data_IF_744506534410
#
_entry.id   IF_744506534410
#
_cell.length_a   1.000
_cell.length_b   1.000
_cell.length_c   1.000
_cell.angle_alpha   90.00
_cell.angle_beta   90.00
_cell.angle_gamma   90.00
#
_symmetry.space_group_name_H-M   'P 1'
#
loop_
_entity.id
_entity.type
_entity.pdbx_description
1 polymer ?
#
# COMPACT_ATOMS: atom_id res chain seq x y z
N UNK A 1 -7.86 -20.10 -1.32
CA UNK A 1 -7.16 -19.18 -2.34
C UNK A 1 -5.96 -19.31 -1.91
N UNK A 2 -4.59 -19.88 -2.43
CA UNK A 2 -3.60 -20.09 -1.37
C UNK A 2 -2.72 -18.57 -1.90
N UNK A 3 -2.68 -17.42 -0.64
CA UNK A 3 -1.87 -17.08 -0.86
C UNK A 3 -0.50 -17.38 -0.46
N UNK A 4 0.24 -17.53 -1.72
CA UNK A 4 2.10 -17.20 -1.93
C UNK A 4 2.51 -16.70 -0.83
N UNK A 5 2.78 -17.18 -0.20
CA UNK A 5 3.95 -16.73 0.53
C UNK A 5 4.56 -15.38 0.21
N UNK A 6 3.95 -14.16 0.42
CA UNK A 6 4.77 -13.12 -0.04
C UNK A 6 4.92 -12.23 1.21
N UNK A 7 6.39 -12.77 1.68
CA UNK A 7 7.29 -12.32 2.71
C UNK A 7 7.13 -10.16 2.36
N UNK A 8 6.63 -9.85 2.69
CA UNK A 8 6.26 -8.16 3.06
C UNK A 8 7.66 -7.80 3.36
N UNK A 9 8.60 -6.65 2.93
CA UNK A 9 9.92 -6.36 3.40
C UNK A 9 9.48 -4.44 3.79
N UNK A 10 9.72 -3.88 4.61
CA UNK A 10 9.17 -2.50 4.72
C UNK A 10 10.42 -2.21 3.90
N UNK A 11 9.53 -1.27 3.30
CA UNK A 11 10.92 -0.23 2.34
C UNK A 11 10.46 1.29 2.70
N UNK A 12 11.45 2.49 2.40
CA UNK A 12 11.44 3.47 2.65
C UNK A 12 10.54 3.81 1.39
N UNK A 13 9.14 4.91 1.48
CA UNK A 13 8.48 5.00 0.58
C UNK A 13 9.65 5.52 -0.62
N UNK A 14 10.54 6.32 -0.71
CA UNK A 14 11.08 7.22 -1.82
C UNK A 14 12.24 5.90 -2.30
N UNK A 15 12.22 4.64 -1.74
CA UNK A 15 12.72 3.78 -2.52
C UNK A 15 11.64 2.59 -2.76
N UNK A 16 10.66 2.51 -2.60
CA UNK A 16 9.63 1.96 -2.85
C UNK A 16 8.91 2.87 -4.42
N UNK A 17 9.03 4.19 -4.54
CA UNK A 17 7.89 4.87 -5.41
C UNK A 17 8.43 4.81 -7.09
N UNK A 18 7.35 3.82 -7.27
CA UNK A 18 7.20 4.06 -9.23
C UNK A 18 7.79 4.83 -9.62
N UNK A 19 8.80 4.62 -10.90
CA UNK A 19 9.21 5.78 -11.80
C UNK A 19 8.00 6.57 -12.59
N UNK A 20 7.40 5.72 -12.15
CA UNK A 20 5.78 7.07 -13.22
C UNK A 20 5.30 7.85 -11.79
N UNK A 21 5.81 7.69 -10.72
CA UNK A 21 5.05 8.60 -9.55
C UNK A 21 6.09 9.79 -9.00
N UNK A 22 7.64 9.69 -9.73
CA UNK A 22 8.38 10.45 -9.04
C UNK A 22 8.01 11.77 -9.96
N UNK A 23 7.13 11.54 -10.81
CA UNK A 23 6.89 13.31 -11.46
C UNK A 23 5.58 13.62 -10.84
N UNK A 24 4.84 12.71 -10.80
CA UNK A 24 3.40 13.35 -10.05
C UNK A 24 2.94 12.49 -9.08
N UNK A 25 1.74 13.33 -8.12
CA UNK A 25 1.21 12.32 -6.88
C UNK A 25 0.40 11.67 -7.48
N UNK A 26 0.43 9.99 -6.70
CA UNK A 26 -0.36 9.09 -6.87
C UNK A 26 -1.63 9.48 -6.91
N UNK A 27 -2.47 9.22 -7.80
CA UNK A 27 -4.07 9.63 -7.96
C UNK A 27 -4.83 8.60 -8.03
N UNK A 28 -6.10 8.59 -7.74
CA UNK A 28 -7.37 7.16 -7.30
C UNK A 28 -6.99 6.38 -8.53
N UNK A 29 -6.77 6.91 -9.78
CA UNK A 29 -6.58 5.94 -11.10
C UNK A 29 -5.34 5.23 -10.84
N UNK A 30 -4.29 5.46 -10.19
CA UNK A 30 -3.75 4.85 -10.09
C UNK A 30 -3.32 3.66 -9.01
N UNK A 31 -4.38 3.52 -8.51
CA UNK A 31 -5.04 2.00 -7.47
C UNK A 31 -5.08 0.97 -8.36
N UNK A 32 -4.19 0.16 -8.24
CA UNK A 32 -4.15 -1.18 -8.88
C UNK A 32 -5.32 -2.35 -7.93
N UNK A 33 -4.61 -2.46 -6.53
CA UNK A 33 -5.71 -3.15 -5.78
C UNK A 33 -5.89 -1.58 -4.40
N UNK A 34 -7.28 -2.82 -3.64
CA UNK A 34 -7.62 -1.93 -2.58
C UNK A 34 -7.73 -3.03 -1.36
N UNK A 35 -6.73 -2.98 0.20
CA UNK A 35 -7.23 -3.41 0.57
C UNK A 35 -8.01 -2.97 2.26
N UNK A 36 -8.31 -3.97 2.34
CA UNK A 36 -9.67 -3.76 3.52
C UNK A 36 -9.90 -4.68 5.02
N UNK A 37 -9.54 -3.81 5.80
CA UNK A 37 -10.57 -4.91 6.91
C UNK A 37 -11.60 -5.51 6.47
N UNK A 38 -11.70 -6.83 6.97
CA UNK A 38 -12.67 -7.83 7.15
C UNK A 38 -13.89 -7.36 7.77
N UNK A 39 -14.06 -6.44 8.55
CA UNK A 39 -14.71 -5.63 9.59
C UNK A 39 -14.21 -4.19 10.32
N UNK A 40 -15.47 -3.65 10.66
CA UNK A 40 -14.64 -2.45 11.34
C UNK A 40 -14.19 -2.69 13.18
N UNK A 41 -14.53 -3.95 13.47
CA UNK A 41 -13.79 -4.71 14.95
C UNK A 41 -12.52 -4.80 14.90
N UNK A 42 -12.69 -5.55 13.20
CA UNK A 42 -11.00 -6.30 12.90
C UNK A 42 -10.21 -4.61 12.60
N UNK A 43 -10.74 -3.73 12.06
CA UNK A 43 -10.30 -2.24 12.10
C UNK A 43 -9.37 -1.76 13.19
N UNK A 44 -10.63 -2.04 14.35
CA UNK A 44 -10.17 -1.22 15.54
C UNK A 44 -9.38 -1.67 16.34
N UNK A 45 -9.34 -3.19 16.09
CA UNK A 45 -8.79 -4.38 17.07
C UNK A 45 -7.38 -4.80 16.35
N UNK A 46 -7.01 -4.89 15.09
CA UNK A 46 -5.84 -5.80 15.02
C UNK A 46 -4.60 -4.99 14.18
N UNK A 47 -3.92 -5.76 14.13
CA UNK A 47 -2.61 -5.64 13.57
C UNK A 47 -3.27 -4.66 12.24
N UNK A 48 -3.52 -4.43 11.60
CA UNK A 48 -4.03 -3.83 10.05
C UNK A 48 -4.20 -2.37 10.46
N UNK A 49 -4.46 -1.86 12.02
CA UNK A 49 -4.78 -0.29 12.44
C UNK A 49 -2.98 -0.21 12.79
N UNK A 50 -2.37 -1.22 13.04
CA UNK A 50 -1.29 -0.60 13.78
C UNK A 50 0.16 -0.78 12.29
N UNK A 51 -0.62 -1.21 11.60
CA UNK A 51 0.33 -1.21 10.36
C UNK A 51 0.15 -0.32 9.45
N UNK A 52 -1.21 0.42 9.38
CA UNK A 52 -1.69 1.78 8.61
C UNK A 52 -0.86 2.70 9.34
N UNK A 53 -1.02 2.90 10.90
CA UNK A 53 -0.17 3.55 11.79
C UNK A 53 1.36 3.64 11.10
N UNK A 54 1.52 2.96 10.89
CA UNK A 54 3.41 2.44 10.81
C UNK A 54 3.75 3.09 10.04
N UNK A 55 2.86 2.44 8.61
CA UNK A 55 3.53 2.93 7.77
C UNK A 55 2.88 4.59 7.10
N UNK A 56 1.58 5.34 7.82
CA UNK A 56 1.76 6.53 8.31
C UNK A 56 3.39 7.46 8.98
N UNK A 57 3.00 7.02 9.87
CA UNK A 57 3.91 7.99 10.87
C UNK A 57 5.64 7.98 10.06
N UNK A 58 6.27 6.33 9.52
CA UNK A 58 7.59 5.94 9.61
C UNK A 58 7.67 6.28 7.54
N UNK A 59 6.34 6.50 7.48
CA UNK A 59 6.71 7.12 5.34
C UNK A 59 7.24 5.77 5.06
N UNK A 60 6.69 4.91 5.13
CA UNK A 60 7.29 3.61 4.90
C UNK A 60 5.88 2.79 3.95
N UNK A 61 6.49 1.97 2.87
CA UNK A 61 5.54 0.91 2.02
C UNK A 61 6.01 -0.22 2.19
N UNK A 62 5.27 -1.33 2.12
CA UNK A 62 5.31 -2.79 2.02
C UNK A 62 5.77 -2.91 0.98
N UNK A 63 6.79 -3.97 0.07
CA UNK A 63 6.83 -4.83 -1.36
C UNK A 63 6.85 -6.08 -0.54
N UNK A 64 6.07 -6.33 -1.72
CA UNK A 64 6.24 -8.24 -1.95
C UNK A 64 6.31 -8.67 -3.59
N UNK A 65 7.19 -9.27 -3.74
CA UNK A 65 8.15 -9.81 -4.81
C UNK A 65 6.84 -10.97 -5.61
N UNK A 66 6.72 -10.79 -6.76
CA UNK A 66 5.42 -11.75 -7.03
C UNK A 66 6.30 -12.07 -8.36
N UNK A 67 7.44 -12.96 -8.48
CA UNK A 67 7.99 -13.44 -9.90
C UNK A 67 8.29 -12.82 -10.71
N UNK A 68 8.80 -11.46 -10.82
CA UNK A 68 9.56 -9.98 -11.73
C UNK A 68 8.35 -9.63 -11.44
N UNK A 69 7.15 -9.36 -10.62
CA UNK A 69 6.62 -8.08 -10.79
C UNK A 69 6.57 -7.48 -9.38
N UNK A 70 6.73 -6.37 -8.82
CA UNK A 70 6.58 -6.11 -7.46
C UNK A 70 5.14 -5.38 -6.94
N UNK A 71 4.84 -6.03 -5.73
CA UNK A 71 3.53 -5.35 -5.66
C UNK A 71 4.12 -4.63 -4.41
N UNK A 72 3.52 -2.61 -4.69
CA UNK A 72 3.75 -2.39 -3.01
C UNK A 72 2.41 -1.28 -2.63
N UNK A 73 2.50 -1.76 -1.80
CA UNK A 73 1.07 -1.32 -1.11
C UNK A 73 1.28 -0.11 -0.04
N UNK A 74 0.77 0.85 -0.36
CA UNK A 74 0.94 2.20 0.78
C UNK A 74 -0.75 2.43 1.10
N UNK A 75 -0.18 3.34 2.66
CA UNK A 75 -1.67 3.85 2.88
C UNK A 75 -2.35 4.87 2.17
N UNK A 76 -3.81 4.60 2.11
CA UNK A 76 -4.59 5.75 1.61
C UNK A 76 -4.07 7.15 1.80
N UNK A 77 -3.69 7.08 3.30
CA UNK A 77 -2.75 8.62 3.73
C UNK A 77 -2.25 9.55 2.20
N UNK A 78 -1.35 9.17 1.39
CA UNK A 78 -0.59 9.13 0.46
C UNK A 78 -1.94 9.49 -0.90
N UNK A 79 -2.91 9.73 -1.26
CA UNK A 79 -3.46 9.75 -1.98
C UNK A 79 -4.33 11.41 -1.41
N UNK A 80 -4.74 11.98 -2.65
CA UNK A 80 -5.31 13.20 -2.62
C UNK A 80 -6.67 13.55 -1.49
N UNK A 81 -6.70 14.53 -0.54
CA UNK A 81 -7.65 14.32 0.50
C UNK A 81 -9.35 13.42 -0.16
N UNK A 82 -9.46 14.22 -1.20
CA UNK A 82 -10.71 12.88 -1.26
C UNK A 82 -10.86 11.88 -1.64
N UNK A 83 -10.02 11.28 -1.34
CA UNK A 83 -10.10 9.55 -1.83
C UNK A 83 -8.77 9.06 -0.78
N UNK A 84 -8.60 9.65 0.13
CA UNK A 84 -7.86 9.60 1.41
C UNK A 84 -8.82 8.29 2.25
N UNK A 85 -10.23 8.61 2.09
CA UNK A 85 -10.97 8.13 3.77
C UNK A 85 -12.11 6.73 2.49
N UNK A 86 -12.27 6.07 3.20
CA UNK A 86 -13.43 4.99 2.55
C UNK A 86 -14.54 4.65 3.61
N UNK A 87 -15.86 4.96 3.48
CA UNK A 87 -16.65 5.06 5.13
C UNK A 87 -15.84 5.51 5.94
N UNK A 88 -15.20 6.66 6.13
CA UNK A 88 -14.31 7.68 7.17
C UNK A 88 -13.32 6.74 7.93
N UNK A 89 -13.35 5.80 6.83
CA UNK A 89 -11.49 5.01 8.02
C UNK A 89 -10.47 4.90 6.42
N UNK A 90 -9.15 4.90 6.86
CA UNK A 90 -8.22 5.01 5.77
C UNK A 90 -8.00 3.22 5.68
N UNK A 91 -7.67 3.23 4.56
CA UNK A 91 -6.88 2.28 3.78
C UNK A 91 -6.19 1.90 3.61
N UNK A 92 -5.86 0.53 2.66
CA UNK A 92 -4.40 0.58 2.20
C UNK A 92 -4.60 0.18 1.13
N UNK A 93 -3.45 0.41 -0.09
CA UNK A 93 -3.99 0.41 -1.59
C UNK A 93 -2.38 0.12 -2.04
N UNK A 94 -2.63 -0.82 -3.28
CA UNK A 94 -1.69 -1.30 -4.08
C UNK A 94 -1.51 -0.98 -5.48
N UNK A 95 0.08 -0.90 -5.87
CA UNK A 95 -0.12 -0.76 -7.04
C UNK A 95 1.06 -1.81 -7.72
N UNK A 96 1.11 -2.25 -8.91
CA UNK A 96 1.96 -3.04 -9.26
C UNK A 96 2.95 -2.12 -10.32
N UNK A 97 4.69 -3.03 -10.05
CA UNK A 97 5.57 -2.36 -10.75
C UNK A 97 6.55 -3.44 -11.10
N UNK A 98 6.32 -3.36 -12.64
CA UNK A 98 7.62 -4.44 -12.95
C UNK A 98 8.55 -4.07 -12.36
N UNK A 99 9.26 -5.68 -11.77
CA UNK A 99 10.59 -5.69 -10.80
C UNK A 99 11.82 -5.14 -12.35
N UNK A 100 12.44 -4.47 -11.99
CA UNK A 100 13.48 -4.29 -12.53
C UNK A 100 14.57 -5.66 -12.49
N UNK A 101 14.46 -6.33 -13.89
CA UNK A 101 15.35 -7.25 -14.16
C UNK A 101 16.59 -6.56 -14.05
N UNK A 102 18.05 -7.45 -13.07
CA UNK A 102 18.93 -6.82 -13.24
C UNK A 102 19.92 -7.59 -14.43
#
# INVERSE_FOLDING_TARGET
MYIVLLWFTHVSRSNARPTQFQKYYPQDDSIGLYFFAEDISKYASSSYKALLKCLVDYDLALRGNLGGIELLIFSSHLLPNSSQYWNGLLFLWGVFKESARN
#
